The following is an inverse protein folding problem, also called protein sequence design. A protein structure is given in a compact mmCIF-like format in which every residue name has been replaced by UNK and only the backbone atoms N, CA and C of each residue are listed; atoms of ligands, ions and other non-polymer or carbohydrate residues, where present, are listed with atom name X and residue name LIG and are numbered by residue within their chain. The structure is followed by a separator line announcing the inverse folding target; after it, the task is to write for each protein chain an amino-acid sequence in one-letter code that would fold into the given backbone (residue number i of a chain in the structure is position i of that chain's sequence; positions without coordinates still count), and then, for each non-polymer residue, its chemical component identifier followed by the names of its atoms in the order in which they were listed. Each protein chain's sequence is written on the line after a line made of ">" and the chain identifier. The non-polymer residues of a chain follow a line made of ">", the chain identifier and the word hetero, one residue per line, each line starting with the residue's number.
data_IF_505018812555
#
_entry.id   IF_505018812555
#
_cell.length_a   1.000
_cell.length_b   1.000
_cell.length_c   1.000
_cell.angle_alpha   90.00
_cell.angle_beta   90.00
_cell.angle_gamma   90.00
#
_symmetry.space_group_name_H-M   'P 1'
#
loop_
_entity.id
_entity.type
_entity.pdbx_description
1 polymer ?
#
# COMPACT_ATOMS: atom_id res chain seq x y z
N UNK A 1 36.84 -19.92 32.02
CA UNK A 1 37.05 -19.72 30.66
C UNK A 1 36.22 -19.70 30.03
N UNK A 2 35.15 -21.10 30.41
CA UNK A 2 34.55 -21.64 29.34
C UNK A 2 32.97 -20.70 29.18
N UNK A 3 32.50 -19.84 30.21
CA UNK A 3 31.12 -19.05 30.50
C UNK A 3 31.46 -18.00 29.72
N UNK A 4 32.59 -17.32 29.43
CA UNK A 4 32.49 -16.32 29.02
C UNK A 4 32.36 -16.25 27.62
N UNK A 5 32.87 -17.39 26.62
CA UNK A 5 32.50 -18.13 24.97
C UNK A 5 31.09 -18.10 25.17
N UNK A 6 30.25 -18.87 25.88
CA UNK A 6 28.85 -19.14 26.00
C UNK A 6 28.09 -17.89 25.64
N UNK A 7 28.49 -16.94 26.33
CA UNK A 7 28.04 -15.61 27.06
C UNK A 7 27.89 -14.64 25.12
N UNK A 8 29.04 -14.97 24.79
CA UNK A 8 29.72 -14.53 23.78
C UNK A 8 28.82 -15.09 22.04
N UNK A 9 28.86 -16.41 22.23
CA UNK A 9 28.00 -16.65 20.77
C UNK A 9 26.11 -16.56 21.58
N UNK A 10 25.49 -16.69 22.60
CA UNK A 10 24.25 -16.08 23.08
C UNK A 10 23.87 -14.60 22.51
N UNK A 11 25.21 -13.69 22.69
CA UNK A 11 24.76 -12.48 22.75
C UNK A 11 25.12 -12.20 20.90
N UNK A 12 25.68 -13.07 20.56
CA UNK A 12 25.95 -12.70 19.20
C UNK A 12 24.48 -13.54 17.89
N UNK A 13 24.27 -14.40 18.64
CA UNK A 13 23.21 -15.33 18.03
C UNK A 13 21.66 -14.45 18.31
N UNK A 14 21.68 -13.61 19.47
CA UNK A 14 20.57 -13.06 19.89
C UNK A 14 20.75 -11.87 19.38
N UNK A 15 21.56 -11.21 18.68
CA UNK A 15 21.88 -10.13 17.98
C UNK A 15 21.59 -9.78 16.42
N UNK A 16 22.05 -11.31 15.64
CA UNK A 16 21.45 -11.53 14.16
C UNK A 16 19.66 -12.11 14.30
N UNK A 17 19.42 -12.29 15.51
CA UNK A 17 17.77 -12.58 16.04
C UNK A 17 17.44 -11.63 15.53
N UNK A 18 17.50 -10.15 16.11
CA UNK A 18 17.27 -8.77 16.55
C UNK A 18 17.26 -8.48 15.19
N UNK A 19 18.45 -8.42 14.05
CA UNK A 19 18.93 -7.85 13.06
C UNK A 19 18.01 -8.86 12.03
N UNK A 20 17.74 -9.54 11.87
CA UNK A 20 16.54 -10.36 11.18
C UNK A 20 15.18 -9.92 11.26
N UNK A 21 14.73 -9.90 12.34
CA UNK A 21 13.46 -9.40 12.60
C UNK A 21 12.97 -7.91 11.71
N UNK A 22 14.44 -6.52 11.51
CA UNK A 22 13.73 -5.67 11.26
C UNK A 22 14.25 -5.41 9.08
N UNK A 23 14.47 -6.98 8.92
CA UNK A 23 14.32 -6.92 7.68
C UNK A 23 13.21 -7.44 6.62
N UNK A 24 11.61 -8.38 7.81
CA UNK A 24 11.26 -7.60 6.79
C UNK A 24 10.81 -6.54 5.91
N UNK A 25 10.79 -6.82 5.15
CA UNK A 25 9.85 -5.67 4.34
C UNK A 25 8.65 -5.27 3.86
N UNK A 26 8.17 -4.93 5.26
CA UNK A 26 6.57 -4.84 5.20
C UNK A 26 5.80 -4.20 3.91
N UNK A 27 5.04 -4.88 2.77
CA UNK A 27 4.85 -4.53 2.49
C UNK A 27 3.43 -3.36 2.97
N UNK A 28 3.62 -2.03 2.78
CA UNK A 28 2.77 -1.11 3.03
C UNK A 28 0.89 -1.88 3.11
N UNK A 29 0.44 -1.01 4.21
CA UNK A 29 -0.71 -1.52 5.21
C UNK A 29 -1.60 -0.21 3.49
N UNK A 30 -2.41 -0.53 3.07
CA UNK A 30 -3.20 0.02 1.91
C UNK A 30 -3.96 1.56 2.44
N UNK A 31 -4.00 1.36 3.86
CA UNK A 31 -4.38 2.88 4.98
C UNK A 31 -3.07 3.43 5.07
N UNK A 32 -1.98 3.30 4.61
CA UNK A 32 -0.76 3.76 5.37
C UNK A 32 0.02 4.76 3.75
N UNK A 33 -0.68 3.85 2.63
CA UNK A 33 -0.58 4.55 1.27
C UNK A 33 -0.64 5.76 1.10
N UNK A 34 0.04 7.05 0.91
CA UNK A 34 -0.41 8.19 0.30
C UNK A 34 -0.73 8.49 -0.47
N UNK A 35 -2.32 9.37 -0.81
CA UNK A 35 -2.20 10.00 -2.50
C UNK A 35 -1.20 10.28 -3.13
N UNK A 36 -1.15 10.11 -4.74
CA UNK A 36 -0.24 10.68 -5.35
C UNK A 36 -0.85 11.46 -5.60
N UNK A 37 -0.16 12.59 -5.87
CA UNK A 37 -0.26 14.26 -6.13
C UNK A 37 -1.06 13.84 -8.42
N UNK A 38 -2.73 14.22 -8.06
CA UNK A 38 -3.34 13.83 -9.09
C UNK A 38 -3.34 15.23 -10.38
N UNK A 39 -3.41 15.68 -11.44
CA UNK A 39 -3.71 16.61 -11.73
C UNK A 39 -5.38 16.85 -11.82
N UNK A 40 -6.34 17.90 -11.71
CA UNK A 40 -7.99 17.33 -11.76
C UNK A 40 -8.20 18.24 -13.46
N UNK A 41 -7.37 18.22 -14.03
CA UNK A 41 -7.44 19.14 -15.24
C UNK A 41 -8.36 18.11 -16.40
N UNK A 42 -7.89 17.18 -16.31
CA UNK A 42 -9.07 16.46 -17.03
C UNK A 42 -10.23 16.50 -16.42
N UNK A 43 -10.57 16.81 -15.39
CA UNK A 43 -12.22 16.57 -15.50
C UNK A 43 -12.88 17.88 -14.80
N UNK A 44 -11.94 19.01 -15.30
CA UNK A 44 -12.58 20.26 -15.43
C UNK A 44 -13.59 20.71 -16.47
N UNK A 45 -13.57 19.99 -17.45
CA UNK A 45 -14.54 19.88 -18.41
C UNK A 45 -15.56 18.80 -18.82
N UNK A 46 -15.45 17.93 -17.78
CA UNK A 46 -16.47 17.02 -17.71
C UNK A 46 -17.88 17.43 -17.68
N UNK A 47 -18.96 16.42 -17.94
CA UNK A 47 -20.42 16.90 -17.15
C UNK A 47 -19.71 15.60 -16.21
N UNK A 48 -20.94 16.63 -15.14
CA UNK A 48 -20.90 16.21 -13.17
C UNK A 48 -21.33 14.93 -13.29
N UNK A 49 -22.32 13.94 -14.38
CA UNK A 49 -22.60 12.70 -14.54
C UNK A 49 -21.54 11.97 -14.32
N UNK A 50 -20.31 12.36 -15.48
CA UNK A 50 -19.37 11.74 -15.63
C UNK A 50 -18.17 11.33 -14.68
N UNK A 51 -18.47 12.79 -13.99
CA UNK A 51 -17.37 12.98 -13.32
C UNK A 51 -17.82 11.53 -11.69
N UNK A 52 -18.66 11.95 -11.52
CA UNK A 52 -19.76 10.64 -10.59
C UNK A 52 -19.75 9.57 -10.85
N UNK A 53 -19.62 8.93 -12.23
CA UNK A 53 -19.36 8.05 -12.82
C UNK A 53 -18.28 7.13 -12.68
N UNK A 54 -16.53 8.13 -12.99
CA UNK A 54 -15.86 7.53 -12.80
C UNK A 54 -15.32 7.93 -11.19
N UNK A 55 -15.63 8.74 -10.71
CA UNK A 55 -15.29 8.44 -9.15
C UNK A 55 -15.73 7.28 -8.66
N UNK A 56 -17.03 6.61 -9.04
CA UNK A 56 -18.01 5.31 -8.41
C UNK A 56 -16.72 4.58 -9.05
N UNK A 57 -16.26 4.33 -10.17
CA UNK A 57 -15.77 2.89 -10.42
C UNK A 57 -14.10 3.04 -9.96
N UNK A 58 -13.62 4.44 -9.75
CA UNK A 58 -12.03 4.39 -9.29
C UNK A 58 -12.35 3.94 -7.68
N UNK A 59 -13.31 4.02 -6.86
CA UNK A 59 -13.57 3.85 -6.10
C UNK A 59 -13.81 2.24 -5.85
N UNK A 60 -14.13 1.64 -6.49
CA UNK A 60 -14.41 0.08 -6.54
C UNK A 60 -13.11 -0.44 -6.92
N UNK A 61 -12.42 0.60 -7.98
CA UNK A 61 -11.19 -0.16 -8.13
C UNK A 61 -9.92 -0.09 -7.04
N UNK A 62 -9.95 0.85 -6.17
CA UNK A 62 -9.63 0.97 -4.81
C UNK A 62 -9.74 -0.04 -4.15
N UNK A 63 -10.96 -0.12 -4.00
CA UNK A 63 -11.11 -1.83 -3.12
C UNK A 63 -10.59 -2.80 -3.14
N UNK A 64 -10.56 -2.88 -5.00
CA UNK A 64 -10.23 -4.12 -5.07
C UNK A 64 -8.84 -4.19 -4.76
N UNK A 65 -7.67 -3.26 -5.52
CA UNK A 65 -6.35 -2.94 -5.07
C UNK A 65 -6.21 -3.37 -4.01
N UNK A 66 -6.76 -2.52 -2.58
CA UNK A 66 -6.37 -2.69 -1.21
C UNK A 66 -6.75 -3.85 -0.90
N UNK A 67 -7.78 -4.65 -1.14
CA UNK A 67 -8.05 -6.32 -1.25
C UNK A 67 -6.96 -7.14 -1.50
N UNK A 68 -6.58 -6.81 -2.71
CA UNK A 68 -5.39 -7.59 -3.19
C UNK A 68 -4.11 -7.24 -2.60
N UNK A 69 -3.65 -6.42 -2.18
CA UNK A 69 -2.70 -5.91 -1.54
C UNK A 69 -2.69 -6.42 0.38
N UNK A 70 -3.92 -6.50 0.60
CA UNK A 70 -3.92 -6.78 1.96
C UNK A 70 -3.25 -8.47 1.80
N UNK A 71 -4.66 -8.97 0.73
CA UNK A 71 -3.87 -10.61 0.72
C UNK A 71 -2.72 -10.82 0.50
N UNK A 72 -1.93 -10.19 -0.45
CA UNK A 72 -0.61 -10.47 -1.03
C UNK A 72 0.25 -10.10 0.52
N UNK A 73 0.21 -8.98 1.45
CA UNK A 73 0.61 -9.08 2.39
C UNK A 73 0.27 -10.22 3.52
N UNK A 74 -0.55 -10.59 3.80
CA UNK A 74 -0.93 -12.11 4.93
C UNK A 74 -0.30 -12.85 4.11
N UNK A 75 -0.70 -13.56 3.01
CA UNK A 75 0.83 -14.49 2.08
C UNK A 75 2.12 -14.31 2.09
N UNK A 76 2.58 -13.08 2.12
CA UNK A 76 3.85 -12.71 2.54
C UNK A 76 4.25 -13.10 4.01
N UNK A 77 3.54 -12.83 4.73
CA UNK A 77 3.80 -13.44 6.34
C UNK A 77 3.70 -14.60 6.53
N UNK A 78 2.69 -15.30 5.55
CA UNK A 78 2.90 -17.08 6.25
C UNK A 78 3.37 -17.66 5.33
N UNK A 79 4.15 -17.27 4.06
CA UNK A 79 5.69 -17.22 3.63
C UNK A 79 6.90 -16.85 4.56
N UNK A 80 7.36 -15.60 4.57
CA UNK A 80 7.89 -15.58 5.60
C UNK A 80 8.07 -16.40 7.49
N UNK A 81 7.41 -17.22 7.43
CA UNK A 81 7.39 -18.13 8.30
C UNK A 81 8.05 -19.58 7.85
N UNK A 82 7.91 -19.55 6.57
CA UNK A 82 8.68 -20.76 6.40
C UNK A 82 9.67 -21.08 5.31
N UNK A 83 10.52 -19.98 5.68
CA UNK A 83 11.71 -19.27 5.33
C UNK A 83 12.09 -19.56 3.79
N UNK A 84 11.62 -18.97 2.97
CA UNK A 84 11.54 -18.92 1.44
C UNK A 84 11.93 -17.66 1.44
N UNK A 85 13.66 -17.15 1.10
CA UNK A 85 14.35 -16.10 0.60
C UNK A 85 12.97 -15.50 -1.20
N UNK A 86 13.23 -14.17 -0.92
CA UNK A 86 12.68 -13.59 -2.16
C UNK A 86 11.55 -13.86 -2.66
N UNK A 87 10.69 -13.63 -1.57
CA UNK A 87 9.00 -13.50 -1.84
C UNK A 87 8.88 -12.07 -2.09
N UNK A 88 9.48 -11.22 -2.01
CA UNK A 88 9.18 -9.85 -2.91
C UNK A 88 9.28 -10.01 -4.38
N UNK A 89 9.77 -10.51 -4.71
CA UNK A 89 9.82 -10.77 -6.39
C UNK A 89 8.50 -11.13 -6.89
N UNK A 90 8.25 -12.14 -5.92
CA UNK A 90 6.36 -12.65 -6.67
C UNK A 90 5.06 -11.83 -6.33
N UNK A 91 5.41 -10.96 -5.34
CA UNK A 91 4.38 -10.00 -4.94
C UNK A 91 4.33 -8.78 -5.73
N UNK A 92 3.21 -8.62 -6.76
CA UNK A 92 3.53 -7.37 -7.23
C UNK A 92 2.69 -6.03 -6.55
N UNK A 93 3.29 -5.34 -5.95
CA UNK A 93 3.52 -4.41 -5.25
C UNK A 93 2.76 -3.38 -5.75
N UNK A 94 1.78 -3.22 -5.60
CA UNK A 94 0.36 -2.39 -5.53
C UNK A 94 0.18 -1.07 -5.36
N UNK A 95 1.34 -0.49 -4.26
CA UNK A 95 1.56 0.64 -3.70
C UNK A 95 1.29 1.27 -4.67
N UNK A 96 1.89 2.11 -5.76
CA UNK A 96 1.69 2.95 -6.64
C UNK A 96 0.43 2.95 -7.28
N UNK A 97 -0.10 1.76 -7.78
CA UNK A 97 -1.06 1.63 -8.14
C UNK A 97 -2.82 2.04 -7.22
N UNK A 98 -2.29 2.05 -6.01
CA UNK A 98 -2.71 2.59 -4.49
C UNK A 98 -2.81 3.74 -4.43
N UNK A 99 -1.93 4.57 -4.48
CA UNK A 99 -1.32 5.70 -4.18
C UNK A 99 -2.05 6.41 -5.24
N UNK A 100 -1.80 6.23 -6.70
CA UNK A 100 -2.29 7.37 -8.18
C UNK A 100 -4.24 6.65 -8.36
N UNK A 101 -4.48 5.75 -7.63
CA UNK A 101 -5.95 5.62 -7.36
C UNK A 101 -6.85 6.17 -6.34
N UNK A 102 -6.43 6.32 -5.52
CA UNK A 102 -6.28 7.80 -3.74
C UNK A 102 -5.94 9.21 -4.65
N UNK A 103 -5.29 9.42 -5.69
CA UNK A 103 -5.07 10.76 -5.90
C UNK A 103 -5.96 11.42 -6.90
N UNK A 104 -6.58 10.19 -7.52
CA UNK A 104 -7.30 10.80 -8.99
C UNK A 104 -8.96 10.56 -8.58
N UNK A 105 -9.21 10.23 -7.26
CA UNK A 105 -10.04 9.89 -6.28
C UNK A 105 -10.45 11.34 -6.00
N UNK A 106 -9.72 11.61 -5.00
CA UNK A 106 -9.28 13.06 -4.58
C UNK A 106 -9.32 14.72 -5.61
N UNK A 107 -8.48 14.46 -6.54
CA UNK A 107 -9.26 15.01 -7.52
C UNK A 107 -10.46 15.27 -8.36
N UNK A 108 -11.10 14.44 -8.50
CA UNK A 108 -12.44 13.98 -8.71
C UNK A 108 -13.41 14.54 -7.66
N UNK A 109 -13.30 14.37 -6.62
CA UNK A 109 -14.24 14.40 -5.54
C UNK A 109 -14.00 16.37 -5.52
N UNK A 110 -12.64 16.91 -5.63
CA UNK A 110 -12.38 18.03 -5.05
C UNK A 110 -13.25 19.10 -6.72
N UNK A 111 -13.07 18.23 -7.45
CA UNK A 111 -13.63 18.70 -9.04
C UNK A 111 -15.11 18.89 -9.28
N UNK A 112 -15.60 17.81 -8.43
CA UNK A 112 -17.29 17.44 -8.43
C UNK A 112 -18.01 18.19 -7.22
N UNK A 113 -17.56 18.70 -6.03
CA UNK A 113 -17.71 19.36 -4.99
C UNK A 113 -17.70 20.93 -5.03
N UNK A 114 -16.46 21.01 -6.15
CA UNK A 114 -16.61 22.46 -6.52
C UNK A 114 -17.65 23.25 -7.85
N UNK A 115 -18.07 21.95 -8.97
CA UNK A 115 -19.01 22.70 -9.55
C UNK A 115 -20.21 21.53 -9.74
N UNK A 116 -20.46 20.88 -9.17
CA UNK A 116 -21.52 19.94 -9.50
C UNK A 116 -22.32 19.85 -7.84
N UNK A 117 -21.78 20.30 -7.30
CA UNK A 117 -23.00 20.84 -5.79
C UNK A 117 -23.73 22.12 -5.73
N UNK A 118 -23.09 23.02 -6.61
CA UNK A 118 -23.86 24.62 -6.65
C UNK A 118 -25.24 23.97 -7.83
N UNK A 119 -25.21 23.14 -8.62
CA UNK A 119 -26.56 23.41 -9.64
C UNK A 119 -27.83 23.00 -8.90
N UNK A 120 -27.69 22.81 -8.14
CA UNK A 120 -29.03 22.40 -7.06
C UNK A 120 -29.26 23.68 -6.41
#
# INVERSE_FOLDING_TARGET
>A
MSQINLERVIMKKGLIVITLATLVGCAAAPSSIQPASVSRIPYTTMACRNVEMLLTQEMSNLERLSGEQRASRNWVLALSLLIIPRIDALTDNQEDEIAQSKGKIIAMQDEFTRRCLDDD
#
